data_IF_166603404600
#
_entry.id   IF_166603404600
#
_cell.length_a   1.000
_cell.length_b   1.000
_cell.length_c   1.000
_cell.angle_alpha   90.00
_cell.angle_beta   90.00
_cell.angle_gamma   90.00
#
_symmetry.space_group_name_H-M   'P 1'
#
loop_
_entity.id
_entity.type
_entity.pdbx_description
1 polymer ?
#
# COMPACT_ATOMS: atom_id res chain seq x y z
N UNK A 1 14.27 -2.26 -4.13
CA UNK A 1 14.76 -2.15 -3.03
C UNK A 1 13.57 -1.57 -2.06
N UNK A 2 12.85 -2.05 -0.80
CA UNK A 2 11.91 -1.84 0.00
C UNK A 2 11.77 0.07 0.40
N UNK A 3 11.38 0.97 -0.03
CA UNK A 3 11.02 2.25 0.92
C UNK A 3 9.98 2.47 1.74
N UNK A 4 10.87 3.02 2.70
CA UNK A 4 10.22 2.77 4.01
C UNK A 4 8.60 4.43 3.45
N UNK A 5 7.47 4.16 4.08
CA UNK A 5 6.66 4.82 3.36
C UNK A 5 5.80 5.63 4.46
N UNK A 6 4.54 6.04 4.71
CA UNK A 6 3.43 7.12 5.53
C UNK A 6 2.53 7.08 4.51
N UNK A 7 1.79 5.69 4.57
CA UNK A 7 0.32 5.33 3.35
C UNK A 7 -0.61 6.73 4.27
N UNK A 8 -1.65 6.92 3.33
CA UNK A 8 -2.72 7.51 3.46
C UNK A 8 -3.75 6.38 2.69
N UNK A 9 -4.45 6.25 3.56
CA UNK A 9 -5.73 4.94 3.32
C UNK A 9 -7.32 5.60 2.89
N UNK A 10 -7.41 5.42 2.01
CA UNK A 10 -9.12 5.50 1.79
C UNK A 10 -9.76 4.29 1.78
N UNK A 11 -10.47 4.05 2.53
CA UNK A 11 -11.39 2.92 2.94
C UNK A 11 -12.49 2.99 2.03
N UNK A 12 -12.72 3.65 1.41
CA UNK A 12 -14.47 3.21 0.63
C UNK A 12 -13.67 3.14 -1.35
N UNK A 13 -12.22 3.54 -1.45
CA UNK A 13 -11.52 3.46 -2.67
C UNK A 13 -10.90 2.42 -2.59
N UNK A 14 -10.34 1.66 -1.78
CA UNK A 14 -8.95 1.12 -1.73
C UNK A 14 -7.98 1.93 -1.81
N UNK A 15 -8.37 3.46 -2.34
CA UNK A 15 -7.02 3.69 -2.67
C UNK A 15 -5.55 4.19 -1.36
N UNK A 16 -4.83 3.85 -1.59
CA UNK A 16 -3.58 3.89 -0.71
C UNK A 16 -2.37 5.16 -1.55
N UNK A 17 -1.80 6.06 -0.99
CA UNK A 17 -1.30 7.71 -1.17
C UNK A 17 -0.40 7.49 -0.55
N UNK A 18 0.90 7.66 -1.13
CA UNK A 18 2.39 8.00 -0.71
C UNK A 18 3.11 8.80 -1.13
N UNK A 19 4.25 9.25 -0.18
CA UNK A 19 5.71 9.46 -1.14
C UNK A 19 6.22 8.59 -1.09
N UNK A 20 7.00 8.45 -2.48
CA UNK A 20 7.96 7.18 -2.23
C UNK A 20 9.16 8.11 -3.22
N UNK A 21 10.38 8.07 -2.57
CA UNK A 21 11.48 9.00 -3.70
C UNK A 21 11.45 10.24 -3.59
N UNK A 22 10.55 10.98 -2.91
CA UNK A 22 10.57 12.60 -3.32
C UNK A 22 9.05 12.62 -4.06
N UNK A 23 8.46 11.77 -4.51
CA UNK A 23 7.16 11.46 -5.74
C UNK A 23 5.77 11.20 -5.06
N UNK A 24 4.85 11.77 -5.42
CA UNK A 24 3.26 11.31 -4.70
C UNK A 24 2.66 10.10 -5.57
N UNK A 25 2.02 9.39 -5.05
CA UNK A 25 2.20 7.67 -5.88
C UNK A 25 0.83 7.78 -5.25
N UNK A 26 0.16 7.18 -6.01
CA UNK A 26 -1.41 6.54 -5.79
C UNK A 26 -1.24 4.95 -6.64
N UNK A 27 -1.80 4.24 -5.30
CA UNK A 27 -2.06 2.98 -5.80
C UNK A 27 -3.31 2.69 -5.22
N UNK A 28 -3.64 1.07 -5.47
CA UNK A 28 -5.05 0.61 -4.64
C UNK A 28 -5.00 -1.03 -4.48
N UNK A 29 -5.57 -0.94 -3.32
CA UNK A 29 -5.58 -2.25 -2.50
C UNK A 29 -7.16 -3.16 -2.65
N UNK A 30 -6.80 -4.42 -2.77
CA UNK A 30 -7.94 -5.06 -2.73
C UNK A 30 -9.09 -5.05 -1.39
N UNK A 31 -8.34 -5.09 0.02
CA UNK A 31 -8.81 -5.43 1.27
C UNK A 31 -8.14 -3.72 2.13
N UNK A 32 -8.61 -2.66 2.03
CA UNK A 32 -8.24 -1.71 2.56
C UNK A 32 -8.78 -1.94 4.08
N UNK A 33 -9.88 -2.38 4.41
CA UNK A 33 -9.77 -2.80 5.92
C UNK A 33 -8.76 -3.16 6.63
N UNK A 34 -8.65 -4.65 6.14
CA UNK A 34 -7.44 -5.49 7.06
C UNK A 34 -6.31 -4.27 6.65
N UNK A 35 -6.10 -3.61 5.84
CA UNK A 35 -5.12 -2.85 5.77
C UNK A 35 -4.64 -2.12 6.46
N UNK A 36 -5.72 -0.92 7.08
CA UNK A 36 -5.82 -0.13 8.05
C UNK A 36 -5.70 -0.99 9.54
N UNK A 37 -6.29 -2.09 9.36
CA UNK A 37 -5.91 -2.87 10.56
C UNK A 37 -4.65 -3.21 11.33
N UNK A 38 -4.13 -3.70 10.11
CA UNK A 38 -2.47 -3.93 10.66
C UNK A 38 -1.62 -3.18 10.42
N UNK A 39 -1.89 -1.88 9.46
CA UNK A 39 -1.11 -0.55 9.86
C UNK A 39 -0.94 -0.06 11.20
N UNK A 40 -2.07 -0.47 11.81
CA UNK A 40 -2.19 0.55 12.63
C UNK A 40 -1.46 0.07 14.42
N UNK A 41 -1.50 -1.04 13.83
CA UNK A 41 -0.47 -2.50 15.00
C UNK A 41 0.85 -2.58 14.51
N UNK A 42 1.36 -1.90 13.14
CA UNK A 42 2.68 -2.32 12.88
C UNK A 42 4.33 -1.68 13.80
N UNK A 43 5.08 -2.47 14.13
CA UNK A 43 5.87 -1.98 15.11
C UNK A 43 7.51 -1.15 14.00
N UNK A 44 6.86 -0.96 13.19
CA UNK A 44 7.78 -0.29 12.28
C UNK A 44 7.05 0.40 11.20
N UNK A 45 7.80 1.73 10.86
CA UNK A 45 7.05 1.91 9.38
C UNK A 45 6.93 1.21 8.00
N UNK A 46 5.60 0.92 7.20
CA UNK A 46 5.31 0.20 6.20
C UNK A 46 6.42 0.52 5.23
N UNK A 47 6.61 -0.32 4.57
CA UNK A 47 7.79 -0.38 3.24
C UNK A 47 7.14 -0.54 1.88
N UNK A 48 7.28 0.21 0.92
CA UNK A 48 6.52 -0.02 -0.55
C UNK A 48 7.85 -0.22 -1.65
N UNK A 49 7.75 -2.00 -1.57
CA UNK A 49 8.64 -2.44 -2.68
C UNK A 49 8.13 -2.16 -4.10
N UNK A 50 8.75 -1.63 -5.04
CA UNK A 50 8.57 -0.96 -6.54
C UNK A 50 8.33 -1.88 -7.47
N UNK A 51 9.32 -3.30 -6.69
CA UNK A 51 10.06 -4.25 -8.01
C UNK A 51 8.56 -4.90 -7.95
N UNK A 52 7.94 -5.36 -6.82
CA UNK A 52 6.81 -6.46 -6.44
C UNK A 52 5.28 -5.41 -6.44
N UNK A 53 5.57 -3.96 -6.36
CA UNK A 53 4.41 -3.68 -5.87
C UNK A 53 3.33 -4.22 -5.21
N UNK A 54 4.35 -4.06 -3.93
CA UNK A 54 3.66 -4.91 -2.53
C UNK A 54 4.02 -3.67 -1.08
N UNK A 55 2.75 -3.18 -0.58
CA UNK A 55 2.87 -2.86 0.83
C UNK A 55 3.58 -4.04 1.69
N UNK A 56 4.51 -3.65 2.69
CA UNK A 56 5.53 -4.86 3.58
C UNK A 56 4.76 -3.97 4.77
N UNK A 57 4.65 -4.76 5.64
CA UNK A 57 3.74 -4.54 7.05
C UNK A 57 4.51 -5.72 8.16
N UNK A 58 5.08 -5.05 8.85
CA UNK A 58 5.49 -5.94 9.83
C UNK A 58 4.87 -5.76 11.02
N UNK A 59 3.90 -6.76 11.49
CA UNK A 59 3.15 -6.84 13.19
C UNK A 59 3.70 -7.60 13.92
N UNK A 60 3.72 -7.10 15.54
CA UNK A 60 4.08 -7.88 16.37
C UNK A 60 3.20 -9.38 16.89
N UNK A 61 4.37 -10.09 16.31
CA UNK A 61 3.42 -11.43 17.24
C UNK A 61 4.47 -12.12 18.31
N UNK A 62 3.56 -13.28 18.97
CA UNK A 62 4.31 -13.58 20.38
C UNK A 62 4.95 -14.70 19.89
N UNK A 63 6.33 -14.91 20.49
CA UNK A 63 7.33 -15.76 20.36
C UNK A 63 7.95 -15.40 18.89
N UNK A 64 7.84 -14.36 18.31
CA UNK A 64 8.49 -13.94 17.37
C UNK A 64 8.77 -12.68 17.44
N UNK A 65 10.52 -12.44 17.71
CA UNK A 65 10.95 -11.17 17.90
C UNK A 65 10.89 -10.08 16.71
N UNK A 66 10.80 -10.70 15.37
CA UNK A 66 11.12 -10.37 14.13
C UNK A 66 9.71 -9.62 13.38
N UNK A 67 8.77 -10.32 14.19
CA UNK A 67 7.23 -9.95 13.89
C UNK A 67 7.12 -10.67 12.65
N UNK A 68 5.43 -10.91 12.39
CA UNK A 68 4.71 -11.22 11.49
C UNK A 68 5.12 -10.43 10.00
N UNK A 69 5.21 -11.24 8.84
CA UNK A 69 5.50 -9.86 7.76
C UNK A 69 4.31 -10.52 6.91
N UNK A 70 3.32 -9.55 6.59
CA UNK A 70 2.16 -9.06 5.71
C UNK A 70 2.42 -8.39 4.30
N UNK A 71 2.31 -8.93 3.14
CA UNK A 71 2.67 -8.12 1.94
C UNK A 71 0.93 -8.07 1.62
N UNK A 72 0.62 -6.74 1.13
CA UNK A 72 -0.08 -6.43 0.28
C UNK A 72 -0.24 -5.29 -1.09
N UNK A 73 -0.50 -6.72 -2.60
CA UNK A 73 -0.14 -6.29 -3.63
C UNK A 73 -0.93 -4.65 -4.03
N UNK A 74 0.14 -3.45 -4.54
CA UNK A 74 -1.13 -2.56 -4.62
C UNK A 74 -0.80 -2.13 -6.34
N UNK A 75 -2.36 -2.12 -6.76
CA UNK A 75 -2.51 -2.41 -8.23
C UNK A 75 -2.39 -0.52 -8.75
N UNK A 76 -1.72 -0.57 -9.86
CA UNK A 76 -1.94 0.48 -11.03
C UNK A 76 -3.41 0.80 -11.43
N UNK A 77 -4.42 1.50 -11.26
CA UNK A 77 -5.57 1.83 -12.32
C UNK A 77 -4.87 3.27 -13.22
N UNK A 78 -5.18 2.83 -14.26
CA UNK A 78 -5.14 3.90 -14.97
C UNK A 78 -5.78 5.15 -14.58
N UNK A 79 -5.16 6.22 -14.55
CA UNK A 79 -5.60 7.61 -14.40
C UNK A 79 -6.89 8.25 -15.32
N UNK A 80 -8.41 8.74 -14.59
CA UNK A 80 -9.13 8.92 -15.74
C UNK A 80 -8.93 9.71 -16.73
N UNK A 81 -7.64 10.44 -17.24
CA UNK A 81 -6.85 11.11 -18.82
C UNK A 81 -6.45 9.83 -19.99
N UNK A 82 -6.63 8.46 -19.35
CA UNK A 82 -6.37 7.21 -19.97
C UNK A 82 -7.54 6.73 -20.96
N UNK A 83 -8.93 7.23 -20.35
CA UNK A 83 -9.61 6.86 -20.89
C UNK A 83 -10.68 7.45 -21.66
N UNK A 84 -9.66 8.34 -22.49
CA UNK A 84 -9.59 8.37 -23.98
C UNK A 84 -11.08 7.70 -24.76
N UNK A 85 -12.60 8.58 -24.57
CA UNK A 85 -13.90 8.75 -25.10
C UNK A 85 -13.77 7.22 -25.98
N UNK A 86 -14.35 6.18 -25.98
CA UNK A 86 -14.86 5.19 -26.91
C UNK A 86 -15.75 5.92 -27.60
N UNK A 87 -15.48 6.78 -28.87
CA UNK A 87 -16.61 7.43 -29.80
C UNK A 87 -17.07 6.42 -30.66
N UNK A 88 -18.39 6.07 -30.23
CA UNK A 88 -19.99 5.29 -31.11
C UNK A 88 -20.22 6.49 -31.85
#
# INVERSE_FOLDING_TARGET
MAIPILPIIDRQTGQVQFTAEGRWCTRYVADPLQLERLIARCSRRPAFDPDTSELLLVVPAAGNPAGRRHAFSLAKFPSSGALAKVES
#
